data_IF_526977544804
#
_entry.id   IF_526977544804
#
_cell.length_a   1.000
_cell.length_b   1.000
_cell.length_c   1.000
_cell.angle_alpha   90.00
_cell.angle_beta   90.00
_cell.angle_gamma   90.00
#
_symmetry.space_group_name_H-M   'P 1'
#
loop_
_entity.id
_entity.type
_entity.pdbx_description
1 polymer ?
#
# COMPACT_ATOMS: atom_id res chain seq x y z
N UNK A 1 -13.51 -17.97 -64.03
CA UNK A 1 -12.84 -18.26 -65.46
C UNK A 1 -11.75 -17.47 -65.34
N UNK A 2 -10.85 -17.16 -65.94
CA UNK A 2 -10.32 -16.39 -66.70
C UNK A 2 -9.73 -14.88 -66.24
N UNK A 3 -8.00 -14.79 -66.31
CA UNK A 3 -7.69 -13.52 -66.40
C UNK A 3 -7.82 -12.32 -65.20
N UNK A 4 -7.44 -10.92 -65.91
CA UNK A 4 -6.36 -10.43 -66.10
C UNK A 4 -5.43 -9.47 -65.07
N UNK A 5 -4.11 -8.96 -64.74
CA UNK A 5 -2.86 -8.51 -65.21
C UNK A 5 -2.39 -7.17 -64.97
N UNK A 6 -0.80 -7.09 -64.70
CA UNK A 6 -0.05 -6.16 -65.05
C UNK A 6 -0.24 -4.88 -64.00
N UNK A 7 0.81 -4.32 -63.39
CA UNK A 7 1.68 -3.03 -63.69
C UNK A 7 3.10 -3.50 -62.44
N UNK A 8 4.48 -4.12 -62.94
CA UNK A 8 5.80 -2.96 -63.52
C UNK A 8 5.74 -1.55 -62.58
N UNK A 9 7.03 -1.19 -62.37
CA UNK A 9 8.41 -1.40 -62.32
C UNK A 9 9.26 -0.70 -61.99
N UNK A 10 10.58 -0.65 -61.80
CA UNK A 10 11.52 0.00 -61.41
C UNK A 10 13.06 0.29 -61.79
N UNK A 11 13.64 1.40 -62.56
CA UNK A 11 14.86 1.09 -62.98
C UNK A 11 15.83 1.16 -62.49
N UNK A 12 17.29 1.06 -63.13
CA UNK A 12 18.44 1.27 -62.33
C UNK A 12 18.94 1.99 -63.11
N UNK A 13 19.62 3.00 -62.63
CA UNK A 13 20.75 3.80 -63.21
C UNK A 13 21.07 5.17 -62.80
N UNK A 14 22.73 5.13 -62.31
CA UNK A 14 23.31 5.95 -62.53
C UNK A 14 24.53 5.56 -62.19
N UNK A 15 25.91 5.33 -63.19
CA UNK A 15 27.21 5.17 -62.33
C UNK A 15 27.71 6.67 -62.54
N UNK A 16 28.43 6.95 -61.39
CA UNK A 16 29.67 8.57 -61.17
C UNK A 16 31.30 7.72 -61.29
N UNK A 17 31.64 8.32 -62.27
CA UNK A 17 33.26 7.68 -62.23
C UNK A 17 33.90 9.22 -61.78
N UNK A 18 34.34 8.94 -60.81
CA UNK A 18 35.80 10.06 -59.69
C UNK A 18 36.85 9.18 -59.71
N UNK A 19 38.01 9.40 -60.40
CA UNK A 19 39.05 8.98 -60.33
C UNK A 19 39.95 10.23 -58.87
N UNK A 20 40.10 9.89 -57.98
CA UNK A 20 41.13 10.38 -57.09
C UNK A 20 42.41 10.12 -58.23
N UNK A 21 42.90 10.83 -58.55
CA UNK A 21 44.41 11.59 -58.91
C UNK A 21 45.89 11.21 -57.54
N UNK A 22 46.13 10.40 -57.43
CA UNK A 22 47.23 10.14 -56.37
C UNK A 22 48.35 11.60 -56.71
N UNK A 23 48.28 12.67 -56.11
CA UNK A 23 48.90 13.56 -55.66
C UNK A 23 50.42 13.10 -54.82
N UNK A 24 51.27 13.22 -55.57
CA UNK A 24 52.51 12.57 -54.55
C UNK A 24 52.97 12.92 -53.48
N UNK A 25 52.83 12.67 -52.09
CA UNK A 25 52.99 12.93 -51.35
C UNK A 25 54.56 12.51 -51.23
N UNK A 26 55.64 13.17 -51.10
CA UNK A 26 57.20 13.60 -50.87
C UNK A 26 57.36 13.41 -49.42
N UNK A 27 57.60 12.45 -48.50
CA UNK A 27 57.63 12.20 -47.09
C UNK A 27 59.39 12.24 -46.66
N UNK A 28 59.49 13.65 -46.11
CA UNK A 28 60.02 14.06 -45.58
C UNK A 28 59.89 13.92 -43.98
N UNK A 29 60.76 13.16 -42.96
CA UNK A 29 60.79 13.27 -42.01
C UNK A 29 62.13 12.75 -41.04
N UNK A 30 62.80 13.18 -40.84
CA UNK A 30 64.22 13.07 -40.17
C UNK A 30 64.29 12.09 -38.85
N UNK A 31 63.36 11.44 -38.54
CA UNK A 31 62.99 11.26 -36.76
C UNK A 31 62.40 9.95 -37.13
N UNK A 32 62.68 8.90 -36.44
CA UNK A 32 63.04 7.71 -35.77
C UNK A 32 61.37 7.05 -35.62
N UNK A 33 60.17 7.98 -35.61
CA UNK A 33 59.01 6.88 -35.28
C UNK A 33 58.30 8.06 -35.85
N UNK A 34 56.87 7.15 -36.97
CA UNK A 34 55.85 7.99 -37.43
C UNK A 34 54.63 8.85 -36.53
N UNK A 35 54.63 10.22 -36.32
CA UNK A 35 52.99 10.32 -35.86
C UNK A 35 51.93 10.17 -36.31
N UNK A 36 51.27 9.49 -35.64
CA UNK A 36 50.27 8.91 -36.11
C UNK A 36 48.88 9.86 -35.97
N UNK A 37 48.95 10.86 -36.89
CA UNK A 37 47.69 11.89 -36.99
C UNK A 37 47.20 11.49 -37.83
N UNK A 38 45.86 11.51 -37.40
CA UNK A 38 44.33 10.74 -38.56
C UNK A 38 43.78 12.27 -38.45
N UNK A 39 43.62 13.08 -39.72
CA UNK A 39 42.96 13.91 -39.95
C UNK A 39 41.61 13.19 -40.77
N UNK A 40 40.59 13.54 -39.89
CA UNK A 40 39.33 13.04 -40.15
C UNK A 40 38.23 14.32 -41.07
N UNK A 41 37.85 13.86 -42.68
CA UNK A 41 37.42 14.64 -43.46
C UNK A 41 35.96 15.62 -42.42
N UNK A 42 36.39 17.03 -43.11
CA UNK A 42 34.84 17.51 -42.41
C UNK A 42 33.98 17.53 -42.83
N UNK A 43 32.76 17.25 -42.07
CA UNK A 43 31.34 16.87 -42.61
C UNK A 43 30.14 17.76 -42.18
N UNK A 44 29.99 18.55 -43.65
CA UNK A 44 29.39 20.14 -43.77
C UNK A 44 27.92 19.89 -43.47
N UNK A 45 27.27 19.44 -42.46
CA UNK A 45 25.84 19.36 -42.38
C UNK A 45 25.28 20.69 -42.28
N UNK A 46 23.85 20.39 -42.64
CA UNK A 46 22.96 21.48 -43.00
C UNK A 46 22.62 22.42 -40.90
N UNK A 47 22.09 23.24 -41.03
CA UNK A 47 21.78 23.76 -39.96
C UNK A 47 20.62 23.05 -39.28
N UNK A 48 20.18 22.28 -37.90
CA UNK A 48 19.43 21.61 -37.68
C UNK A 48 17.97 22.42 -37.56
N UNK A 49 16.33 22.23 -38.50
CA UNK A 49 15.52 22.71 -38.44
C UNK A 49 15.20 23.22 -37.71
N UNK A 50 14.29 24.40 -36.64
CA UNK A 50 14.04 24.98 -35.28
C UNK A 50 12.50 23.51 -35.64
N UNK A 51 12.32 23.28 -34.18
CA UNK A 51 10.69 22.33 -33.78
C UNK A 51 10.20 23.23 -33.45
N UNK A 52 8.61 22.76 -34.58
CA UNK A 52 7.39 23.48 -34.34
C UNK A 52 7.06 23.28 -32.85
N UNK A 53 6.33 24.30 -32.72
CA UNK A 53 5.18 24.08 -31.27
C UNK A 53 3.91 23.47 -31.48
N UNK A 54 3.85 22.57 -30.30
CA UNK A 54 3.09 20.97 -30.26
C UNK A 54 1.57 22.09 -30.32
N UNK A 55 0.46 21.75 -31.02
CA UNK A 55 -0.74 22.24 -31.14
C UNK A 55 -1.51 21.90 -29.84
N UNK A 56 -2.55 22.76 -29.29
CA UNK A 56 -2.99 23.30 -28.44
C UNK A 56 -3.96 21.85 -27.82
N UNK A 57 -4.72 21.39 -28.83
CA UNK A 57 -5.58 20.35 -29.18
C UNK A 57 -4.74 18.92 -28.70
N UNK A 58 -3.61 19.29 -29.14
CA UNK A 58 -2.60 17.84 -29.27
C UNK A 58 -2.31 18.10 -28.15
N UNK A 59 -1.74 19.31 -27.04
CA UNK A 59 -1.52 19.08 -25.55
C UNK A 59 -2.90 19.26 -24.78
N UNK A 60 -3.92 19.44 -24.66
CA UNK A 60 -4.96 19.18 -23.96
C UNK A 60 -5.26 17.75 -23.86
N UNK A 61 -5.16 17.04 -25.05
CA UNK A 61 -5.28 15.88 -25.39
C UNK A 61 -4.42 14.74 -24.27
N UNK A 62 -3.04 15.26 -24.42
CA UNK A 62 -2.02 14.35 -23.62
C UNK A 62 -2.12 14.98 -21.99
N UNK A 63 -2.92 15.98 -21.68
CA UNK A 63 -2.81 16.16 -20.20
C UNK A 63 -4.29 15.82 -20.01
N UNK A 64 -5.57 15.72 -20.69
CA UNK A 64 -6.76 14.86 -20.40
C UNK A 64 -6.70 13.20 -19.97
N UNK A 65 -5.60 13.11 -21.31
CA UNK A 65 -4.85 11.21 -21.26
C UNK A 65 -4.13 11.16 -19.72
N UNK A 66 -3.49 12.19 -19.22
CA UNK A 66 -2.87 12.21 -17.72
C UNK A 66 -3.92 11.67 -16.91
N UNK A 67 -4.77 12.91 -16.50
CA UNK A 67 -5.54 13.17 -15.74
C UNK A 67 -6.37 11.85 -15.42
N UNK A 68 -6.83 11.26 -16.62
CA UNK A 68 -7.74 9.80 -16.99
C UNK A 68 -6.60 8.78 -16.57
N UNK A 69 -5.31 8.70 -16.16
CA UNK A 69 -4.67 7.68 -15.63
C UNK A 69 -4.75 7.95 -14.57
N UNK A 70 -4.44 9.17 -13.64
CA UNK A 70 -4.24 9.48 -11.90
C UNK A 70 -5.79 8.98 -11.37
N UNK A 71 -6.59 9.64 -12.12
CA UNK A 71 -8.16 9.35 -11.65
C UNK A 71 -8.54 7.72 -11.37
N UNK A 72 -7.80 6.89 -12.21
CA UNK A 72 -8.07 5.38 -12.22
C UNK A 72 -7.10 5.17 -11.33
N UNK A 73 -5.64 5.79 -11.16
CA UNK A 73 -4.96 5.08 -10.27
C UNK A 73 -5.17 5.50 -8.63
N UNK A 74 -5.49 6.92 -8.43
CA UNK A 74 -6.56 6.95 -7.22
C UNK A 74 -7.89 6.05 -6.93
N UNK A 75 -8.23 5.78 -7.79
CA UNK A 75 -9.77 4.77 -7.40
C UNK A 75 -9.21 3.43 -7.15
N UNK A 76 -7.94 2.72 -7.74
CA UNK A 76 -7.33 2.26 -7.55
C UNK A 76 -6.96 1.62 -5.90
N UNK A 77 -5.96 3.04 -5.66
CA UNK A 77 -5.80 3.04 -4.15
C UNK A 77 -7.04 3.14 -3.11
N UNK A 78 -7.93 4.27 -3.48
CA UNK A 78 -9.01 4.50 -2.55
C UNK A 78 -9.81 2.80 -2.31
N UNK A 79 -9.79 1.67 -3.54
CA UNK A 79 -10.34 0.74 -2.77
C UNK A 79 -10.15 -0.01 -2.28
N UNK A 80 -8.50 0.12 -2.47
CA UNK A 80 -7.87 -1.39 -2.14
C UNK A 80 -7.28 -0.42 -0.21
N UNK A 81 -7.15 0.55 0.17
CA UNK A 81 -7.11 1.58 1.52
C UNK A 81 -8.48 0.84 2.15
N UNK A 82 -9.44 0.69 1.39
CA UNK A 82 -10.70 0.66 2.05
C UNK A 82 -10.60 -0.71 2.03
N UNK A 83 -9.48 -1.72 1.92
CA UNK A 83 -9.74 -3.69 2.08
C UNK A 83 -9.15 -3.22 3.76
N UNK A 84 -10.09 -4.28 4.85
CA UNK A 84 -9.60 -4.21 6.07
C UNK A 84 -8.60 -5.82 5.79
N UNK A 85 -7.68 -5.87 7.13
CA UNK A 85 -6.96 -6.85 6.94
C UNK A 85 -7.99 -8.30 7.52
N UNK A 86 -7.97 -9.35 7.09
CA UNK A 86 -8.27 -10.40 7.79
C UNK A 86 -8.26 -10.41 9.50
N UNK A 87 -9.48 -11.44 10.05
CA UNK A 87 -9.19 -11.80 11.44
C UNK A 87 -8.76 -13.17 11.34
N UNK A 88 -7.91 -13.54 11.51
CA UNK A 88 -7.18 -14.91 11.48
C UNK A 88 -8.12 -15.56 12.81
N UNK A 89 -8.57 -15.09 13.97
CA UNK A 89 -9.63 -15.71 15.01
C UNK A 89 -10.55 -15.67 14.18
N UNK A 90 -11.30 -15.47 13.11
CA UNK A 90 -12.73 -15.59 13.27
C UNK A 90 -12.66 -16.39 11.84
N UNK A 91 -11.53 -17.06 11.21
CA UNK A 91 -11.59 -17.63 10.26
C UNK A 91 -10.58 -19.41 10.88
N UNK A 92 -11.82 -20.28 10.30
CA UNK A 92 -11.48 -21.57 10.71
C UNK A 92 -10.14 -22.53 10.13
N UNK A 93 -8.75 -22.73 10.49
CA UNK A 93 -7.59 -22.58 9.54
C UNK A 93 -7.95 -23.78 9.47
N UNK A 94 -7.58 -23.85 7.41
CA UNK A 94 -7.77 -25.03 6.78
C UNK A 94 -6.88 -26.43 7.29
N UNK A 95 -5.76 -26.61 7.59
CA UNK A 95 -5.00 -27.25 8.24
C UNK A 95 -6.68 -28.54 9.30
N UNK A 96 -7.16 -27.83 10.53
CA UNK A 96 -8.28 -28.46 10.85
C UNK A 96 -8.92 -29.01 9.98
N UNK A 97 -9.43 -28.45 9.30
CA UNK A 97 -10.95 -29.22 8.08
C UNK A 97 -10.35 -30.14 8.03
N UNK A 98 -8.64 -30.18 7.64
CA UNK A 98 -8.52 -31.23 6.17
C UNK A 98 -8.18 -32.29 7.45
N UNK A 99 -7.68 -32.08 8.69
CA UNK A 99 -7.14 -33.12 9.88
C UNK A 99 -8.86 -33.80 10.31
N UNK A 100 -9.67 -32.94 10.06
CA UNK A 100 -10.94 -33.28 10.29
C UNK A 100 -11.54 -34.90 11.21
N UNK A 101 -11.10 -35.68 9.94
CA UNK A 101 -10.76 -36.98 10.85
C UNK A 101 -10.46 -37.29 11.69
N UNK A 102 -9.16 -37.03 11.72
CA UNK A 102 -7.93 -37.61 12.80
C UNK A 102 -7.99 -36.89 13.79
N UNK A 103 -8.94 -35.66 14.28
CA UNK A 103 -8.60 -34.84 15.68
C UNK A 103 -10.05 -34.88 15.78
N UNK A 104 -11.02 -35.21 15.26
CA UNK A 104 -13.00 -35.78 16.00
C UNK A 104 -12.64 -36.67 17.08
N UNK A 105 -13.34 -36.30 17.93
CA UNK A 105 -13.07 -37.01 19.46
C UNK A 105 -14.27 -37.72 19.34
N UNK A 106 -15.05 -39.18 19.39
CA UNK A 106 -16.33 -39.19 19.34
C UNK A 106 -17.27 -38.86 20.77
N UNK A 107 -18.27 -38.20 20.56
CA UNK A 107 -19.06 -37.61 21.67
C UNK A 107 -19.33 -38.55 22.47
N UNK A 108 -19.02 -38.67 24.14
CA UNK A 108 -19.47 -39.37 24.86
C UNK A 108 -21.08 -39.16 24.76
N UNK A 109 -21.77 -40.41 25.46
CA UNK A 109 -22.68 -40.68 25.54
C UNK A 109 -22.96 -40.52 27.19
N UNK A 110 -23.98 -39.48 27.62
CA UNK A 110 -24.34 -38.86 28.68
C UNK A 110 -25.90 -39.47 29.09
N UNK A 111 -25.33 -39.67 30.20
CA UNK A 111 -26.83 -40.14 31.44
C UNK A 111 -27.41 -39.23 31.52
N UNK A 112 -29.27 -39.43 31.41
CA UNK A 112 -29.88 -38.70 31.85
C UNK A 112 -29.93 -37.57 32.97
N UNK A 113 -29.54 -38.31 34.26
CA UNK A 113 -29.00 -37.43 35.38
C UNK A 113 -27.73 -36.32 34.96
N UNK A 114 -27.10 -36.18 34.28
CA UNK A 114 -25.90 -35.46 33.87
C UNK A 114 -26.17 -34.58 32.78
N UNK A 115 -27.68 -34.51 31.75
CA UNK A 115 -28.45 -33.59 31.34
C UNK A 115 -28.74 -33.10 32.18
N UNK A 116 -30.20 -33.65 33.01
CA UNK A 116 -31.02 -32.96 34.17
C UNK A 116 -29.98 -32.33 34.75
N UNK A 117 -29.15 -32.83 35.91
CA UNK A 117 -27.95 -31.60 36.57
C UNK A 117 -27.72 -30.46 35.76
N UNK A 118 -27.24 -30.72 34.34
CA UNK A 118 -26.58 -29.44 33.88
C UNK A 118 -27.87 -28.39 33.30
N UNK A 119 -29.00 -29.34 32.99
CA UNK A 119 -30.57 -27.91 32.44
C UNK A 119 -30.72 -27.68 33.95
N UNK A 120 -30.85 -27.73 35.00
CA UNK A 120 -30.75 -27.42 36.47
C UNK A 120 -30.02 -26.00 37.13
N UNK A 121 -28.28 -26.35 36.57
CA UNK A 121 -27.13 -25.59 36.61
C UNK A 121 -27.50 -24.20 35.71
N UNK A 122 -27.75 -24.66 34.53
CA UNK A 122 -28.15 -23.65 33.59
C UNK A 122 -29.30 -22.69 34.18
N UNK A 123 -30.61 -23.27 34.45
CA UNK A 123 -31.82 -22.14 34.78
C UNK A 123 -31.01 -21.69 36.36
N UNK A 124 -30.57 -22.14 37.49
CA UNK A 124 -29.47 -21.40 38.57
C UNK A 124 -29.04 -20.70 37.99
N UNK A 125 -27.72 -20.64 37.00
CA UNK A 125 -27.42 -19.89 36.36
C UNK A 125 -27.74 -18.21 36.24
N UNK A 126 -28.73 -19.00 34.66
CA UNK A 126 -29.70 -17.67 34.42
C UNK A 126 -30.12 -16.58 35.20
N UNK A 127 -30.93 -17.48 36.47
CA UNK A 127 -31.58 -16.81 37.50
C UNK A 127 -30.89 -16.16 37.94
N UNK A 128 -29.43 -16.27 38.18
CA UNK A 128 -27.74 -15.48 38.74
C UNK A 128 -27.68 -14.48 38.12
N UNK A 129 -27.40 -14.43 37.17
CA UNK A 129 -26.90 -13.20 36.38
C UNK A 129 -28.02 -11.91 35.96
N UNK A 130 -29.46 -12.51 35.56
CA UNK A 130 -30.28 -11.96 35.82
C UNK A 130 -31.04 -11.33 37.48
N UNK A 131 -30.56 -11.60 38.34
CA UNK A 131 -30.58 -10.76 39.64
C UNK A 131 -29.35 -10.17 40.02
N UNK A 132 -27.90 -10.29 39.19
CA UNK A 132 -27.00 -9.31 39.21
C UNK A 132 -26.82 -8.61 37.85
N UNK A 133 -27.32 -8.85 36.59
CA UNK A 133 -27.62 -7.57 35.88
C UNK A 133 -28.70 -6.35 36.44
N UNK A 134 -29.71 -6.90 36.97
CA UNK A 134 -30.97 -5.98 37.97
C UNK A 134 -30.42 -5.34 38.97
N UNK A 135 -29.33 -5.67 40.12
CA UNK A 135 -28.46 -5.05 40.84
C UNK A 135 -27.86 -3.93 40.31
N UNK A 136 -27.14 -3.92 38.98
CA UNK A 136 -25.99 -3.35 38.06
C UNK A 136 -27.01 -2.22 37.86
N UNK A 137 -27.89 -2.78 37.09
CA UNK A 137 -29.31 -1.04 36.50
C UNK A 137 -29.60 -0.42 37.37
N UNK A 138 -30.14 -1.02 38.81
CA UNK A 138 -30.66 -0.10 39.56
C UNK A 138 -29.66 0.80 40.39
N UNK A 139 -28.11 0.31 39.99
CA UNK A 139 -27.04 0.72 40.84
C UNK A 139 -26.53 2.30 39.73
N UNK A 140 -26.77 2.10 38.59
CA UNK A 140 -26.72 2.63 37.65
C UNK A 140 -27.90 3.96 37.62
N UNK A 141 -29.00 3.44 37.42
CA UNK A 141 -30.33 4.38 38.00
C UNK A 141 -29.86 5.58 38.85
N UNK A 142 -29.69 4.50 40.19
CA UNK A 142 -28.98 5.79 41.32
C UNK A 142 -28.24 6.89 41.13
N UNK A 143 -26.98 6.24 40.64
CA UNK A 143 -25.70 6.72 40.29
C UNK A 143 -26.65 8.14 39.38
N UNK A 144 -27.27 7.82 38.02
CA UNK A 144 -27.75 8.86 37.24
C UNK A 144 -28.66 10.11 38.17
N UNK A 145 -29.51 9.34 38.79
CA UNK A 145 -30.67 10.06 39.69
C UNK A 145 -29.61 11.38 40.10
N UNK A 146 -28.71 10.26 41.51
CA UNK A 146 -27.60 11.31 42.19
C UNK A 146 -27.24 12.30 41.47
N UNK A 147 -26.41 11.85 40.37
CA UNK A 147 -26.29 13.21 39.52
C UNK A 147 -26.71 14.41 38.77
N UNK A 148 -28.27 14.09 38.41
CA UNK A 148 -29.08 15.06 37.60
C UNK A 148 -29.33 15.62 39.27
N UNK A 149 -29.84 15.21 40.20
CA UNK A 149 -30.01 15.90 41.18
C UNK A 149 -28.85 16.64 41.68
N UNK A 150 -27.73 16.28 41.99
CA UNK A 150 -26.78 17.35 42.46
C UNK A 150 -26.59 18.52 40.89
N UNK A 151 -26.67 18.33 40.29
CA UNK A 151 -26.97 19.18 38.87
C UNK A 151 -27.74 20.22 39.12
N UNK A 152 -28.91 19.84 39.32
CA UNK A 152 -30.12 20.65 39.53
C UNK A 152 -29.94 22.02 40.76
N UNK A 153 -29.38 20.95 41.67
CA UNK A 153 -29.27 21.65 43.07
C UNK A 153 -28.13 22.77 42.36
N UNK A 154 -26.68 21.87 41.95
CA UNK A 154 -25.95 23.10 41.57
C UNK A 154 -26.16 24.52 40.97
N UNK A 155 -27.36 24.14 40.13
CA UNK A 155 -27.71 25.42 39.21
C UNK A 155 -28.52 26.41 40.18
N UNK A 156 -29.37 26.04 41.07
CA UNK A 156 -30.26 26.54 42.18
C UNK A 156 -28.74 27.55 42.51
N UNK A 157 -27.89 26.61 43.20
CA UNK A 157 -27.02 28.05 43.64
C UNK A 157 -26.34 28.87 42.98
N UNK A 158 -25.78 28.56 41.62
CA UNK A 158 -24.75 28.72 40.79
C UNK A 158 -24.73 28.39 39.37
N UNK A 159 -25.66 28.93 38.36
CA UNK A 159 -25.57 28.84 36.86
C UNK A 159 -24.27 28.72 36.13
N UNK A 160 -22.85 29.77 36.85
CA UNK A 160 -21.59 29.82 36.16
C UNK A 160 -21.15 28.05 36.35
N UNK A 161 -21.14 27.92 37.82
CA UNK A 161 -20.92 26.69 38.04
C UNK A 161 -21.33 25.40 37.17
N UNK A 162 -22.52 25.34 37.31
CA UNK A 162 -23.41 24.60 36.39
C UNK A 162 -22.69 24.25 34.61
N UNK A 163 -22.72 25.95 34.31
CA UNK A 163 -21.92 25.57 32.50
C UNK A 163 -20.60 25.16 32.60
N UNK A 164 -19.67 25.27 33.88
CA UNK A 164 -18.60 24.48 33.64
C UNK A 164 -18.62 22.88 34.18
N UNK A 165 -19.50 22.46 34.80
CA UNK A 165 -19.59 20.97 35.10
C UNK A 165 -20.07 20.24 34.21
N UNK A 166 -20.79 21.20 32.95
CA UNK A 166 -21.24 19.70 31.89
C UNK A 166 -20.48 20.03 30.33
N UNK A 167 -19.67 20.69 30.55
CA UNK A 167 -18.21 20.64 29.60
C UNK A 167 -17.52 18.93 29.58
N UNK A 168 -17.28 18.62 28.20
CA UNK A 168 -17.02 17.62 28.18
C UNK A 168 -15.38 17.78 28.23
N UNK A 169 -14.95 17.24 29.41
CA UNK A 169 -13.31 16.95 29.67
C UNK A 169 -12.71 16.04 28.79
N UNK A 170 -11.71 16.93 27.81
CA UNK A 170 -11.41 16.06 27.26
C UNK A 170 -9.87 15.68 27.40
N UNK A 171 -9.26 15.92 28.45
CA UNK A 171 -8.45 15.08 28.92
C UNK A 171 -8.71 13.29 29.82
N UNK A 172 -9.79 13.25 30.04
CA UNK A 172 -10.26 11.98 29.61
C UNK A 172 -10.32 10.70 28.37
N UNK A 173 -9.36 11.54 27.60
CA UNK A 173 -9.15 11.06 25.94
C UNK A 173 -7.70 11.16 25.94
N UNK A 174 -7.08 9.78 25.34
CA UNK A 174 -7.31 8.24 25.60
C UNK A 174 -7.56 7.89 27.03
N UNK A 175 -8.98 7.31 27.38
CA UNK A 175 -8.71 6.36 28.92
C UNK A 175 -7.70 5.23 28.70
N UNK A 176 -7.37 4.43 29.59
CA UNK A 176 -6.52 3.48 29.58
C UNK A 176 -6.27 2.53 30.35
N UNK A 177 -7.25 1.61 30.79
CA UNK A 177 -7.36 0.74 32.24
C UNK A 177 -7.06 -0.51 31.71
N UNK A 178 -5.98 -1.53 32.69
CA UNK A 178 -6.11 -2.78 32.82
C UNK A 178 -6.76 -3.13 33.60
N UNK A 179 -7.16 -4.69 33.62
CA UNK A 179 -7.87 -5.42 34.16
C UNK A 179 -7.09 -6.00 35.56
N UNK A 180 -8.38 -6.52 36.84
CA UNK A 180 -7.40 -6.88 37.34
C UNK A 180 -6.95 -8.29 37.55
N UNK A 181 -5.31 -8.81 38.05
CA UNK A 181 -4.87 -9.86 37.62
C UNK A 181 -5.54 -10.82 39.20
N UNK A 182 -5.32 -12.16 38.66
CA UNK A 182 -5.27 -13.23 39.28
C UNK A 182 -4.75 -12.90 40.94
N UNK A 183 -3.38 -12.87 40.44
CA UNK A 183 -2.50 -12.60 41.93
C UNK A 183 -1.80 -11.20 41.48
N UNK A 184 -1.97 -10.32 43.16
CA UNK A 184 -0.69 -9.01 42.96
C UNK A 184 0.45 -9.62 42.55
N UNK A 185 1.08 -8.73 42.03
CA UNK A 185 2.74 -8.63 41.32
C UNK A 185 3.64 -9.12 42.75
N UNK A 186 4.67 -9.79 42.83
CA UNK A 186 5.33 -10.23 43.89
C UNK A 186 6.41 -8.80 43.95
N UNK A 187 6.97 -8.41 45.02
CA UNK A 187 8.19 -7.72 45.52
C UNK A 187 9.32 -8.49 44.45
N UNK A 188 9.85 -7.47 44.40
CA UNK A 188 11.54 -8.24 43.58
C UNK A 188 11.79 -9.58 43.00
N UNK A 189 10.87 -9.57 42.03
CA UNK A 189 10.59 -10.92 41.59
C UNK A 189 11.23 -10.15 40.04
N UNK A 190 12.58 -11.13 40.11
CA UNK A 190 13.40 -11.37 38.53
C UNK A 190 12.62 -12.27 37.53
N UNK A 191 12.51 -11.52 36.41
CA UNK A 191 12.05 -12.79 35.14
C UNK A 191 12.96 -12.64 34.46
N UNK A 192 12.75 -14.09 34.21
CA UNK A 192 13.97 -15.04 33.58
C UNK A 192 14.05 -14.02 32.03
N UNK A 193 15.50 -14.31 31.51
CA UNK A 193 15.85 -12.79 30.30
C UNK A 193 14.70 -13.87 28.84
N UNK A 194 14.75 -13.28 27.94
CA UNK A 194 14.30 -13.69 26.84
C UNK A 194 13.77 -12.55 25.44
N UNK A 195 14.14 -12.76 24.53
CA UNK A 195 13.63 -12.06 23.37
C UNK A 195 12.35 -12.22 23.45
N UNK A 196 11.64 -11.24 22.77
CA UNK A 196 10.36 -10.69 22.41
C UNK A 196 10.13 -10.69 20.31
N UNK A 197 10.05 -11.78 19.59
CA UNK A 197 9.86 -11.68 18.53
C UNK A 197 8.59 -11.42 17.95
N UNK A 198 8.55 -10.64 16.91
CA UNK A 198 6.72 -10.09 16.16
C UNK A 198 6.95 -10.95 15.49
N UNK A 199 5.80 -11.89 15.24
CA UNK A 199 5.35 -12.79 14.21
C UNK A 199 4.27 -12.47 13.25
N UNK A 200 3.61 -11.34 13.71
CA UNK A 200 2.57 -10.49 12.78
C UNK A 200 2.50 -10.31 11.41
N UNK A 201 0.86 -10.86 10.91
CA UNK A 201 1.34 -10.87 9.30
C UNK A 201 1.11 -9.64 9.14
N UNK A 202 2.21 -9.19 8.19
CA UNK A 202 1.78 -8.03 7.26
C UNK A 202 1.47 -8.47 6.03
N UNK A 203 0.12 -7.97 6.34
CA UNK A 203 -0.94 -8.09 5.07
C UNK A 203 -0.74 -6.80 3.38
N UNK A 204 0.66 -6.08 3.31
CA UNK A 204 0.75 -5.08 2.92
C UNK A 204 1.04 -5.47 1.07
N UNK A 205 0.63 -6.64 0.95
CA UNK A 205 0.48 -7.28 -0.43
C UNK A 205 0.99 -6.65 -1.83
N UNK A 206 0.59 -5.08 -2.05
CA UNK A 206 0.46 -4.37 -2.70
C UNK A 206 0.92 -3.17 -3.04
N UNK A 207 1.76 -2.65 -2.11
CA UNK A 207 2.74 -1.63 -2.23
C UNK A 207 3.76 -1.76 -3.09
N UNK A 208 4.73 -2.72 -2.75
CA UNK A 208 6.07 -3.26 -3.00
C UNK A 208 6.15 -3.08 -4.69
N UNK A 209 5.35 -3.77 -5.21
CA UNK A 209 4.54 -4.28 -7.04
C UNK A 209 4.84 -3.02 -7.58
N UNK A 210 4.02 -1.92 -7.00
CA UNK A 210 3.80 -0.75 -7.47
C UNK A 210 4.97 0.52 -6.93
N UNK A 211 5.04 0.40 -6.37
CA UNK A 211 6.77 0.99 -6.00
C UNK A 211 8.12 0.67 -7.15
N UNK A 212 8.25 -0.58 -7.47
CA UNK A 212 8.95 -1.00 -8.54
C UNK A 212 8.28 -0.19 -9.93
N UNK A 213 7.21 -0.89 -9.96
CA UNK A 213 6.27 -0.40 -11.21
C UNK A 213 6.78 1.12 -11.75
N UNK A 214 6.36 2.09 -10.37
CA UNK A 214 6.37 3.72 -10.60
C UNK A 214 7.95 4.14 -10.79
N UNK A 215 8.77 3.15 -10.01
CA UNK A 215 10.33 3.98 -10.04
C UNK A 215 10.86 3.30 -11.42
N UNK A 216 10.69 1.83 -11.92
CA UNK A 216 10.50 1.88 -13.17
C UNK A 216 9.93 2.88 -13.88
N UNK A 217 9.44 3.28 -14.22
CA UNK A 217 8.09 4.75 -14.97
C UNK A 217 9.26 5.49 -14.87
N UNK A 218 9.75 5.92 -13.60
CA UNK A 218 10.78 7.21 -13.28
C UNK A 218 11.74 7.06 -14.12
N UNK A 219 12.67 5.92 -13.88
CA UNK A 219 13.62 5.97 -14.08
C UNK A 219 14.28 5.58 -16.19
N UNK A 220 12.76 5.16 -16.26
CA UNK A 220 12.56 4.91 -17.82
C UNK A 220 12.30 6.48 -18.34
N UNK A 221 11.81 7.35 -17.94
CA UNK A 221 11.64 8.82 -17.81
C UNK A 221 12.98 9.71 -17.70
N UNK A 222 13.86 9.00 -16.99
CA UNK A 222 15.17 9.87 -16.53
C UNK A 222 16.49 9.34 -17.75
N UNK A 223 15.88 8.26 -18.48
CA UNK A 223 17.32 7.96 -19.39
C UNK A 223 17.11 9.02 -20.45
N UNK A 224 18.58 9.64 -20.67
CA UNK A 224 18.95 10.85 -21.50
C UNK A 224 18.64 10.30 -23.02
N UNK A 225 18.01 11.40 -23.54
CA UNK A 225 18.25 11.69 -25.14
C UNK A 225 19.56 11.17 -25.23
N UNK A 226 20.44 10.28 -25.53
CA UNK A 226 21.78 9.75 -26.11
C UNK A 226 21.73 10.89 -27.26
N UNK A 227 22.44 12.05 -27.38
CA UNK A 227 23.25 12.78 -28.28
C UNK A 227 24.09 12.02 -28.35
N UNK A 228 25.16 11.30 -30.28
CA UNK A 228 25.51 10.36 -30.29
C UNK A 228 27.10 11.11 -30.69
N UNK A 229 27.43 11.92 -28.97
CA UNK A 229 28.72 12.47 -29.41
C UNK A 229 29.70 11.55 -29.96
N UNK A 230 30.10 11.64 -31.58
CA UNK A 230 30.88 10.91 -32.01
C UNK A 230 32.09 11.55 -31.48
N UNK A 231 33.14 10.53 -30.46
CA UNK A 231 34.72 11.24 -29.84
C UNK A 231 35.40 10.95 -32.03
N UNK A 232 36.14 12.49 -31.84
CA UNK A 232 37.60 12.38 -32.54
C UNK A 232 37.99 11.12 -32.68
#
# INVERSE_FOLDING_TARGET
MSFNRIISAAMMSTRSLLSVSTTCSRSFSTLTSPLMFRITHPLCAEPMKKKKRVDPAVAKSREDRRKRKMEKEIKKLKKNAQQLKPIDELEIPYTLVAQKNIRTRPAPQLSEEVIESRADLLKEWTTYRSRETQKDYKLIDRLVFSQQNALDELRLESEELYQEAIQIDLTLLPFSAKGPLHTPPLQNYESPDGDYSDISRNFEKEYEDRKAAMEDILNKNKKPHQIKKKKK
#
